data_IF_366166441099
#
_entry.id   IF_366166441099
#
_cell.length_a   1.000
_cell.length_b   1.000
_cell.length_c   1.000
_cell.angle_alpha   90.00
_cell.angle_beta   90.00
_cell.angle_gamma   90.00
#
_symmetry.space_group_name_H-M   'P 1'
#
loop_
_entity.id
_entity.type
_entity.pdbx_description
1 polymer ?
#
# COMPACT_ATOMS: atom_id res chain seq x y z
N UNK A 1 44.41 7.09 -5.03
CA UNK A 1 44.17 6.05 -3.49
C UNK A 1 44.50 7.16 -2.62
N UNK A 2 44.11 8.46 -2.58
CA UNK A 2 43.80 9.03 -1.62
C UNK A 2 42.34 9.59 -1.24
N UNK A 3 41.62 8.84 -1.57
CA UNK A 3 39.99 9.51 -1.73
C UNK A 3 39.83 8.19 -0.93
N UNK A 4 39.82 7.43 -0.65
CA UNK A 4 38.81 6.11 0.22
C UNK A 4 39.75 6.16 1.73
N UNK A 5 41.48 6.55 1.37
CA UNK A 5 42.03 7.15 2.90
C UNK A 5 41.63 7.79 3.46
N UNK A 6 41.00 8.68 3.08
CA UNK A 6 40.33 9.75 3.74
C UNK A 6 39.12 9.39 4.05
N UNK A 7 38.20 8.47 3.25
CA UNK A 7 37.02 7.86 3.76
C UNK A 7 37.32 7.07 4.76
N UNK A 8 38.09 6.47 4.48
CA UNK A 8 38.78 5.54 6.16
C UNK A 8 38.96 6.22 7.28
N UNK A 9 39.94 6.97 6.99
CA UNK A 9 40.44 7.75 8.15
C UNK A 9 39.03 8.52 9.21
N UNK A 10 38.00 8.82 8.29
CA UNK A 10 36.83 9.31 9.23
C UNK A 10 35.62 8.55 9.63
N UNK A 11 35.75 7.11 8.90
CA UNK A 11 35.05 6.40 9.45
C UNK A 11 35.48 5.60 10.31
N UNK A 12 36.98 5.58 10.94
CA UNK A 12 37.60 5.09 12.11
C UNK A 12 37.26 6.15 12.68
N UNK A 13 37.33 6.79 12.43
CA UNK A 13 37.08 8.10 13.56
C UNK A 13 35.69 7.80 14.02
N UNK A 14 34.98 7.25 13.94
CA UNK A 14 33.72 7.27 14.31
C UNK A 14 32.67 8.14 13.62
N UNK A 15 32.57 8.45 12.04
CA UNK A 15 31.88 8.91 11.36
C UNK A 15 31.09 7.75 11.28
N UNK A 16 29.24 8.21 11.34
CA UNK A 16 28.10 7.62 10.67
C UNK A 16 28.13 7.31 9.61
N UNK A 17 28.51 6.17 8.88
CA UNK A 17 28.69 5.71 7.96
C UNK A 17 26.95 5.94 6.50
N UNK A 18 26.11 6.01 7.71
CA UNK A 18 24.55 5.95 7.30
C UNK A 18 24.22 7.51 7.45
N UNK A 19 24.86 8.49 8.29
CA UNK A 19 24.60 10.09 8.28
C UNK A 19 23.64 10.57 6.96
N UNK A 20 22.80 11.33 6.91
CA UNK A 20 21.79 11.71 5.55
C UNK A 20 22.30 13.10 5.79
N UNK A 21 21.97 14.03 5.08
CA UNK A 21 21.96 15.23 4.53
C UNK A 21 20.60 15.46 4.49
N UNK A 22 19.60 16.52 4.41
CA UNK A 22 18.62 17.40 4.27
C UNK A 22 17.89 16.43 3.34
N UNK A 23 18.44 16.01 1.67
CA UNK A 23 17.51 15.13 1.10
C UNK A 23 17.75 14.03 1.63
N UNK A 24 18.37 13.59 2.39
CA UNK A 24 18.16 12.19 2.85
C UNK A 24 19.56 10.91 2.23
N UNK A 25 19.99 12.02 1.38
CA UNK A 25 21.26 11.05 0.55
C UNK A 25 22.21 10.88 1.86
N UNK A 26 22.86 9.37 1.44
CA UNK A 26 23.99 9.35 2.51
C UNK A 26 25.87 8.79 1.41
N UNK A 27 26.61 9.17 2.05
CA UNK A 27 27.88 8.96 1.55
C UNK A 27 28.21 7.62 0.26
N UNK A 28 27.39 6.60 0.77
CA UNK A 28 27.10 5.73 -0.72
C UNK A 28 26.48 5.73 -1.80
N UNK A 29 25.17 6.76 -1.86
CA UNK A 29 24.83 7.42 -2.81
C UNK A 29 25.44 8.35 -3.74
N UNK A 30 26.35 9.57 -3.25
CA UNK A 30 27.12 10.36 -3.48
C UNK A 30 28.60 8.93 -4.06
N UNK A 31 28.67 8.28 -3.70
CA UNK A 31 29.91 7.87 -4.12
C UNK A 31 29.50 6.91 -5.58
N UNK A 32 28.08 6.59 -5.26
CA UNK A 32 27.59 5.49 -6.44
C UNK A 32 27.34 6.93 -7.85
N UNK A 33 26.51 8.34 -7.13
CA UNK A 33 26.29 9.22 -8.53
C UNK A 33 27.47 9.80 -8.53
N UNK A 34 28.69 9.99 -8.22
CA UNK A 34 29.96 9.97 -9.13
C UNK A 34 30.68 9.32 -9.86
N UNK A 35 30.21 7.75 -9.75
CA UNK A 35 30.78 6.53 -9.85
C UNK A 35 32.21 6.22 -9.39
N UNK A 36 32.41 6.66 -8.52
CA UNK A 36 33.87 6.05 -7.91
C UNK A 36 33.86 4.77 -6.97
N UNK A 37 33.92 3.64 -7.90
CA UNK A 37 33.74 2.50 -7.91
C UNK A 37 34.60 2.00 -6.11
N UNK A 38 35.72 2.71 -6.35
CA UNK A 38 36.60 2.33 -5.57
C UNK A 38 35.88 3.07 -3.83
N UNK A 39 35.55 3.77 -3.88
CA UNK A 39 34.72 4.19 -2.64
C UNK A 39 33.54 3.92 -2.53
N UNK A 40 33.01 3.13 -3.18
CA UNK A 40 31.41 2.49 -3.59
C UNK A 40 31.76 1.34 -2.43
N UNK A 41 33.13 0.47 -3.20
CA UNK A 41 33.31 -0.97 -2.68
C UNK A 41 33.82 -0.67 -1.51
N UNK A 42 34.03 0.49 -0.85
CA UNK A 42 34.86 0.57 0.53
C UNK A 42 33.65 0.25 1.41
N UNK A 43 33.06 1.46 1.10
CA UNK A 43 31.48 1.84 2.02
C UNK A 43 30.74 0.39 2.25
N UNK A 44 30.86 -0.24 0.76
CA UNK A 44 29.66 -1.08 1.24
C UNK A 44 30.48 -2.64 1.45
N UNK A 45 31.90 -2.59 1.55
CA UNK A 45 32.71 -4.06 2.32
C UNK A 45 32.45 -3.66 4.03
N UNK A 46 32.10 -2.19 4.54
CA UNK A 46 31.50 -1.73 5.65
C UNK A 46 30.74 -1.50 6.32
N UNK A 47 29.60 -2.34 5.10
CA UNK A 47 28.31 -2.22 5.91
C UNK A 47 27.67 -1.20 5.84
N UNK A 48 28.03 -0.13 4.37
CA UNK A 48 26.91 0.40 4.02
C UNK A 48 25.61 0.17 3.24
N UNK A 49 24.37 0.93 4.00
CA UNK A 49 23.38 -0.06 3.44
C UNK A 49 23.03 0.56 2.36
N UNK A 50 23.02 -1.08 1.35
CA UNK A 50 23.08 -0.73 -0.25
C UNK A 50 21.56 -0.29 -0.58
N UNK A 51 20.54 -0.55 0.14
CA UNK A 51 19.64 -0.45 -0.27
C UNK A 51 18.68 1.13 0.58
N UNK A 52 19.66 1.20 0.91
CA UNK A 52 18.95 2.89 1.56
C UNK A 52 18.30 4.00 0.43
N UNK A 53 17.19 4.66 0.97
CA UNK A 53 16.43 5.16 0.19
C UNK A 53 16.27 6.39 0.73
N UNK A 54 16.38 8.06 -0.38
CA UNK A 54 16.54 9.51 -0.35
C UNK A 54 14.87 9.42 -0.16
N UNK A 55 15.16 10.81 0.24
CA UNK A 55 13.83 11.60 0.48
C UNK A 55 12.95 11.28 -0.94
N UNK A 56 13.48 11.61 -2.13
CA UNK A 56 12.72 10.92 -3.15
C UNK A 56 12.73 9.71 -3.82
N UNK A 57 12.56 8.55 -2.88
CA UNK A 57 12.73 6.99 -2.73
C UNK A 57 13.90 6.64 -3.77
N UNK A 58 15.15 7.05 -4.13
CA UNK A 58 16.30 6.31 -4.82
C UNK A 58 17.33 6.05 -4.19
N UNK A 59 17.46 4.79 -4.30
CA UNK A 59 18.70 3.89 -3.91
C UNK A 59 20.02 4.75 -4.62
N UNK A 60 21.34 4.31 -3.72
CA UNK A 60 22.40 4.28 -4.59
C UNK A 60 22.43 3.49 -5.78
N UNK A 61 22.02 2.51 -6.07
CA UNK A 61 21.50 2.05 -7.42
C UNK A 61 21.18 3.21 -8.53
N UNK A 62 19.94 2.96 -7.78
CA UNK A 62 18.90 4.13 -8.99
C UNK A 62 19.94 5.50 -9.08
N UNK A 63 20.71 6.36 -8.40
CA UNK A 63 21.33 7.24 -9.12
C UNK A 63 22.58 6.79 -9.83
N UNK A 64 23.53 5.61 -9.39
CA UNK A 64 24.10 5.38 -10.50
C UNK A 64 23.82 4.84 -11.50
N UNK A 65 22.32 4.28 -11.81
CA UNK A 65 21.55 4.06 -13.48
C UNK A 65 21.83 5.61 -13.64
N UNK A 66 20.94 6.41 -13.08
CA UNK A 66 20.22 7.54 -13.62
C UNK A 66 21.71 8.63 -14.14
N UNK A 67 22.44 8.32 -13.71
CA UNK A 67 24.04 9.04 -13.62
C UNK A 67 24.83 8.35 -14.60
N UNK A 68 24.10 7.28 -15.53
CA UNK A 68 25.33 6.36 -16.04
C UNK A 68 26.47 5.48 -15.71
N UNK A 69 26.48 5.34 -14.21
CA UNK A 69 27.67 5.05 -14.21
C UNK A 69 27.86 3.31 -13.53
N UNK A 70 27.87 2.95 -15.23
CA UNK A 70 27.06 1.15 -15.56
C UNK A 70 28.27 -0.21 -14.42
N UNK A 71 29.86 0.69 -14.01
CA UNK A 71 30.26 -0.44 -13.29
C UNK A 71 29.78 -0.12 -12.05
N UNK A 72 29.63 0.62 -11.64
CA UNK A 72 29.25 0.77 -10.21
C UNK A 72 27.49 0.63 -10.07
N UNK A 73 26.60 0.41 -11.00
CA UNK A 73 25.12 0.32 -10.75
C UNK A 73 25.16 -1.12 -10.80
N UNK A 74 26.46 -1.94 -11.87
CA UNK A 74 26.33 -3.45 -11.57
C UNK A 74 27.36 -4.13 -10.45
N UNK A 75 27.95 -3.59 -10.15
CA UNK A 75 28.41 -3.56 -8.61
C UNK A 75 27.06 -3.61 -7.76
N UNK A 76 26.75 -2.89 -7.16
CA UNK A 76 25.55 -2.20 -6.43
C UNK A 76 24.49 -3.40 -6.74
N UNK A 77 24.11 -3.86 -7.68
CA UNK A 77 22.94 -4.92 -7.89
C UNK A 77 23.40 -6.32 -7.74
N UNK A 78 25.22 -6.53 -7.56
CA UNK A 78 25.27 -8.04 -7.54
C UNK A 78 25.80 -8.05 -6.03
N UNK A 79 25.88 -7.23 -5.29
CA UNK A 79 26.16 -6.97 -4.16
C UNK A 79 24.65 -6.82 -3.01
N UNK A 80 23.96 -6.40 -3.51
CA UNK A 80 22.66 -6.19 -3.33
C UNK A 80 21.85 -7.33 -3.57
N UNK A 81 21.90 -7.89 -4.48
CA UNK A 81 21.59 -9.66 -4.52
C UNK A 81 22.04 -10.58 -3.96
N UNK A 82 23.64 -10.17 -3.68
CA UNK A 82 24.24 -11.42 -2.57
C UNK A 82 24.32 -11.49 -1.15
N UNK A 83 24.11 -10.11 -0.52
CA UNK A 83 23.94 -9.92 0.72
C UNK A 83 22.96 -9.01 1.74
N UNK A 84 21.80 -9.94 1.54
CA UNK A 84 20.31 -9.82 2.11
C UNK A 84 20.73 -9.30 3.33
N UNK A 85 19.94 -8.65 4.38
CA UNK A 85 20.26 -8.94 5.62
C UNK A 85 19.00 -9.60 6.26
N UNK A 86 18.92 -10.23 7.39
CA UNK A 86 17.82 -11.32 7.53
C UNK A 86 16.67 -10.66 7.45
N UNK A 87 15.46 -11.51 7.08
CA UNK A 87 14.40 -11.05 6.23
C UNK A 87 13.28 -12.16 6.47
N UNK A 88 11.95 -11.78 6.90
CA UNK A 88 11.30 -12.71 7.14
C UNK A 88 9.61 -12.14 6.29
N UNK A 89 8.96 -12.95 5.66
CA UNK A 89 7.74 -11.88 5.02
C UNK A 89 6.85 -13.38 4.95
N UNK A 90 5.33 -12.77 5.48
CA UNK A 90 4.49 -13.88 5.01
C UNK A 90 3.65 -13.48 6.31
N UNK A 91 2.27 -14.27 6.60
CA UNK A 91 2.19 -15.77 5.86
C UNK A 91 1.45 -15.43 4.73
N UNK A 92 1.44 -16.75 3.51
CA UNK A 92 1.05 -17.13 2.70
C UNK A 92 0.59 -17.94 2.50
N UNK A 93 -0.79 -17.86 3.02
CA UNK A 93 -2.14 -18.78 3.09
C UNK A 93 -2.52 -19.23 1.84
N UNK A 94 -3.07 -19.99 1.10
CA UNK A 94 -3.79 -20.72 0.35
C UNK A 94 -4.82 -22.08 0.49
N UNK A 95 -5.41 -22.03 0.19
CA UNK A 95 -6.77 -23.07 -0.04
C UNK A 95 -6.35 -23.81 -1.21
N UNK A 96 -6.52 -25.47 -0.84
CA UNK A 96 -6.00 -26.67 -1.60
C UNK A 96 -6.96 -27.65 -1.77
N UNK A 97 -8.07 -27.21 -2.70
CA UNK A 97 -9.42 -27.79 -2.15
C UNK A 97 -10.42 -27.25 -0.64
N UNK A 98 -11.20 -28.22 -0.24
CA UNK A 98 -12.27 -27.70 1.02
C UNK A 98 -11.77 -27.83 2.35
N UNK A 99 -10.94 -28.19 2.26
CA UNK A 99 -10.32 -28.81 3.81
C UNK A 99 -8.59 -29.07 3.78
N UNK A 100 -7.87 -28.85 3.00
CA UNK A 100 -6.64 -28.25 3.17
C UNK A 100 -6.00 -26.90 3.07
N UNK A 101 -5.11 -26.60 3.92
CA UNK A 101 -4.60 -25.26 3.46
C UNK A 101 -3.09 -25.39 3.79
N UNK A 102 -2.23 -24.70 2.60
CA UNK A 102 -0.75 -24.81 2.55
C UNK A 102 -0.69 -23.05 3.08
N UNK A 103 0.48 -22.87 3.88
CA UNK A 103 0.97 -21.78 4.23
C UNK A 103 2.31 -21.48 4.34
N UNK A 104 3.15 -20.61 3.97
CA UNK A 104 4.74 -20.51 3.93
C UNK A 104 5.00 -19.03 4.49
N UNK A 105 6.16 -18.77 5.23
CA UNK A 105 6.98 -17.64 4.76
C UNK A 105 8.30 -18.39 4.08
N UNK A 106 8.39 -16.67 3.29
CA UNK A 106 9.91 -16.83 2.82
C UNK A 106 11.16 -16.28 3.84
N UNK A 107 11.83 -16.91 4.00
CA UNK A 107 12.91 -16.21 4.88
C UNK A 107 14.37 -16.47 4.95
N UNK A 108 15.15 -15.30 4.73
CA UNK A 108 16.27 -15.27 4.60
C UNK A 108 17.59 -15.17 5.40
N UNK A 109 18.02 -15.92 5.76
CA UNK A 109 19.44 -16.84 7.04
C UNK A 109 20.25 -15.39 6.45
N UNK A 110 21.09 -14.23 7.13
CA UNK A 110 21.73 -13.33 6.58
C UNK A 110 23.32 -13.86 6.33
N UNK A 111 23.82 -14.99 7.69
CA UNK A 111 24.89 -15.39 7.89
C UNK A 111 25.24 -16.68 7.11
N UNK A 112 24.04 -17.61 6.65
CA UNK A 112 24.63 -18.86 5.62
C UNK A 112 23.92 -18.00 4.48
N UNK A 113 23.46 -16.95 4.09
CA UNK A 113 22.79 -16.47 2.81
C UNK A 113 22.23 -17.04 1.97
N UNK A 114 21.41 -17.88 2.63
CA UNK A 114 20.01 -19.32 2.35
C UNK A 114 18.73 -18.27 2.48
N UNK A 115 18.19 -18.14 1.09
CA UNK A 115 16.51 -18.09 1.18
C UNK A 115 15.93 -19.42 1.20
N UNK A 116 14.99 -19.36 1.81
CA UNK A 116 14.27 -20.51 1.79
C UNK A 116 12.44 -20.25 2.23
N UNK A 117 11.83 -21.51 1.83
CA UNK A 117 10.20 -20.99 2.14
C UNK A 117 9.99 -22.33 3.32
N UNK A 118 9.19 -21.74 4.91
CA UNK A 118 9.25 -22.14 5.79
C UNK A 118 7.94 -22.58 5.63
N UNK A 119 7.23 -24.01 5.71
CA UNK A 119 5.71 -24.23 4.93
C UNK A 119 5.22 -24.81 6.30
N UNK A 120 4.23 -24.66 6.25
CA UNK A 120 2.92 -25.49 6.83
C UNK A 120 2.26 -25.84 5.76
N UNK A 121 1.18 -27.35 6.67
CA UNK A 121 0.02 -27.88 6.08
C UNK A 121 -1.14 -27.56 7.48
N UNK A 122 -2.34 -27.34 6.93
CA UNK A 122 -3.20 -27.65 8.02
C UNK A 122 -4.51 -28.30 7.13
N UNK A 123 -5.03 -28.77 8.39
CA UNK A 123 -6.35 -29.46 7.73
C UNK A 123 -7.88 -28.69 7.89
N UNK A 124 -8.51 -28.14 7.46
CA UNK A 124 -9.18 -26.88 8.09
C UNK A 124 -10.52 -27.85 7.86
N UNK A 125 -11.08 -28.37 8.99
CA UNK A 125 -12.89 -28.71 9.78
C UNK A 125 -13.57 -27.91 9.83
N UNK A 126 -13.08 -26.57 9.97
CA UNK A 126 -14.29 -25.67 9.83
C UNK A 126 -13.99 -24.46 9.16
N UNK A 127 -15.14 -23.62 8.67
CA UNK A 127 -15.20 -22.15 8.19
C UNK A 127 -15.31 -21.26 9.16
N UNK A 128 -15.21 -20.63 9.29
CA UNK A 128 -13.82 -19.67 9.54
C UNK A 128 -12.99 -20.79 10.36
N UNK A 129 -11.90 -21.26 9.86
CA UNK A 129 -10.13 -21.98 10.11
C UNK A 129 -9.64 -21.01 11.09
N UNK A 130 -9.09 -21.26 12.26
CA UNK A 130 -8.25 -20.42 13.10
C UNK A 130 -6.67 -21.70 13.00
N UNK A 131 -6.10 -20.87 12.33
CA UNK A 131 -4.43 -21.31 12.18
C UNK A 131 -3.78 -20.84 13.14
N UNK A 132 -3.32 -21.25 14.22
CA UNK A 132 -2.62 -21.00 14.90
C UNK A 132 -1.23 -20.19 14.40
N UNK A 133 -0.65 -19.74 15.60
CA UNK A 133 1.08 -18.98 14.98
C UNK A 133 1.88 -20.30 14.98
N UNK A 134 2.34 -20.39 13.80
CA UNK A 134 3.80 -21.16 12.90
C UNK A 134 5.08 -20.94 12.21
N UNK A 135 5.78 -21.38 12.29
CA UNK A 135 7.57 -20.56 11.96
C UNK A 135 8.05 -19.97 13.33
N UNK A 136 8.39 -18.76 13.20
CA UNK A 136 8.65 -18.25 14.18
C UNK A 136 7.44 -17.17 14.64
N UNK A 137 6.32 -16.75 13.69
CA UNK A 137 5.24 -16.27 13.88
C UNK A 137 4.21 -16.72 15.38
N UNK A 138 3.90 -15.47 15.97
CA UNK A 138 2.91 -16.28 17.51
C UNK A 138 1.46 -15.95 17.20
N UNK A 139 1.87 -14.40 15.75
CA UNK A 139 0.19 -14.52 15.36
C UNK A 139 -0.62 -15.30 15.23
N UNK A 140 -1.81 -15.49 15.23
CA UNK A 140 -3.12 -16.35 15.20
C UNK A 140 -3.50 -15.58 14.02
N UNK A 141 -4.42 -16.65 12.77
CA UNK A 141 -5.03 -16.00 12.01
C UNK A 141 -6.54 -16.95 11.79
N UNK A 142 -6.88 -16.49 11.52
CA UNK A 142 -8.88 -16.83 11.28
C UNK A 142 -8.60 -16.26 10.33
N UNK A 143 -9.15 -17.54 8.99
CA UNK A 143 -8.90 -17.40 8.07
C UNK A 143 -10.13 -18.27 7.23
N UNK A 144 -10.60 -17.47 5.88
CA UNK A 144 -12.28 -17.82 5.67
C UNK A 144 -12.07 -18.49 3.87
N UNK A 145 -12.92 -20.13 3.89
CA UNK A 145 -12.52 -20.54 2.43
C UNK A 145 -13.34 -19.55 1.57
N UNK A 146 -13.87 -18.79 1.69
CA UNK A 146 -14.60 -17.64 0.58
C UNK A 146 -15.60 -16.52 2.12
N UNK A 147 -14.85 -15.34 1.74
CA UNK A 147 -16.02 -14.04 2.23
C UNK A 147 -16.84 -13.44 1.26
N UNK A 148 -17.90 -13.53 1.65
CA UNK A 148 -19.18 -12.21 0.81
C UNK A 148 -18.44 -10.82 0.30
N UNK A 149 -18.91 -10.09 -0.32
CA UNK A 149 -18.43 -8.86 -0.91
C UNK A 149 -19.69 -8.04 0.16
N UNK A 150 -18.67 -6.95 0.67
CA UNK A 150 -19.53 -6.01 1.76
C UNK A 150 -20.37 -4.91 1.20
N UNK A 151 -21.13 -4.33 1.09
CA UNK A 151 -22.32 -3.67 0.76
C UNK A 151 -21.40 -2.21 0.15
N UNK A 152 -21.77 -2.02 -0.38
CA UNK A 152 -20.58 -0.25 -1.24
C UNK A 152 -21.53 0.69 -0.97
N UNK A 153 -22.61 0.77 -0.32
CA UNK A 153 -23.67 1.64 0.74
C UNK A 153 -23.98 1.34 1.68
N UNK A 154 -23.94 2.62 2.84
CA UNK A 154 -24.44 2.63 4.58
C UNK A 154 -24.85 3.86 4.62
N UNK A 155 -25.81 4.41 5.12
CA UNK A 155 -26.24 5.34 5.57
C UNK A 155 -26.04 5.88 6.99
N UNK A 156 -25.91 4.80 7.97
CA UNK A 156 -26.37 4.55 9.41
C UNK A 156 -24.31 4.78 10.00
N UNK A 157 -23.47 5.26 9.84
CA UNK A 157 -22.18 5.42 10.30
C UNK A 157 -22.26 6.52 11.51
N UNK A 158 -22.31 5.84 12.46
CA UNK A 158 -21.95 7.06 13.61
C UNK A 158 -20.27 7.73 13.12
N UNK A 159 -19.40 7.18 13.04
CA UNK A 159 -18.50 7.78 12.95
C UNK A 159 -17.13 7.04 11.66
N UNK A 160 -16.80 7.91 11.11
CA UNK A 160 -15.88 7.40 9.58
C UNK A 160 -14.52 7.93 10.06
N UNK A 161 -13.69 7.27 10.14
CA UNK A 161 -12.01 7.24 10.29
C UNK A 161 -11.79 7.20 8.78
N UNK A 162 -11.17 7.94 7.83
CA UNK A 162 -10.75 7.64 6.32
C UNK A 162 -8.98 7.48 6.47
N UNK A 163 -8.14 7.18 6.02
CA UNK A 163 -6.78 6.58 5.96
C UNK A 163 -6.32 6.46 4.32
N UNK A 164 -5.64 7.45 3.69
CA UNK A 164 -4.93 7.57 2.43
C UNK A 164 -4.07 6.41 2.51
N UNK A 165 -3.07 6.52 1.64
CA UNK A 165 -2.16 5.96 0.70
C UNK A 165 -1.09 5.12 1.83
N UNK A 166 -0.90 3.70 1.88
CA UNK A 166 -0.47 3.53 3.20
C UNK A 166 1.25 3.07 2.59
N UNK A 167 1.32 2.35 1.35
CA UNK A 167 2.21 1.79 0.67
C UNK A 167 3.56 0.86 1.91
N UNK A 168 2.71 -0.64 2.20
CA UNK A 168 3.91 -1.03 3.25
C UNK A 168 3.96 -0.43 4.31
N UNK A 169 3.49 0.80 4.79
CA UNK A 169 3.86 2.04 5.76
C UNK A 169 3.65 0.87 6.96
N UNK A 170 3.41 0.29 7.44
CA UNK A 170 2.39 -0.25 8.63
C UNK A 170 3.03 -0.20 10.36
N UNK A 171 4.43 0.42 10.66
CA UNK A 171 4.26 0.61 11.96
C UNK A 171 3.74 1.80 12.07
N UNK A 172 3.94 2.74 11.47
CA UNK A 172 3.18 3.88 11.17
C UNK A 172 1.87 3.99 11.59
N UNK A 173 0.98 3.18 10.57
CA UNK A 173 -0.29 2.60 10.68
C UNK A 173 -0.29 1.78 12.43
N UNK A 174 0.07 1.03 13.10
CA UNK A 174 0.02 0.83 14.07
C UNK A 174 0.05 1.52 14.91
N UNK A 175 0.84 2.62 15.04
CA UNK A 175 0.77 3.87 16.16
C UNK A 175 -0.31 5.09 16.02
N UNK A 176 -0.32 4.77 14.59
CA UNK A 176 -1.79 6.09 14.54
C UNK A 176 -2.98 4.90 14.57
N UNK A 177 -3.55 3.91 14.60
CA UNK A 177 -4.36 3.29 15.13
C UNK A 177 -4.76 3.31 16.62
N UNK A 178 -3.23 2.62 17.11
CA UNK A 178 -3.34 2.58 18.56
C UNK A 178 -4.02 3.63 19.06
N UNK A 179 -3.17 5.07 19.03
CA UNK A 179 -2.72 6.01 19.33
C UNK A 179 -4.17 6.83 19.37
N UNK A 180 -5.05 6.57 17.82
CA UNK A 180 -6.38 6.96 17.85
C UNK A 180 -7.72 6.17 18.30
N UNK A 181 -7.40 5.13 19.31
CA UNK A 181 -7.99 4.38 19.89
C UNK A 181 -9.12 3.63 19.15
N UNK A 182 -8.43 3.28 17.83
CA UNK A 182 -9.25 1.86 16.93
C UNK A 182 -8.76 0.39 17.17
N UNK A 183 -7.52 0.65 17.53
CA UNK A 183 -7.10 -0.85 17.82
C UNK A 183 -6.36 -0.81 19.52
N UNK A 184 -6.61 -2.05 19.81
CA UNK A 184 -5.40 -1.84 21.15
C UNK A 184 -4.08 -2.30 21.12
N UNK A 185 -3.19 -2.68 21.73
CA UNK A 185 -1.96 -2.76 21.95
C UNK A 185 -1.65 -4.80 21.49
N UNK A 186 -2.70 -5.26 21.31
CA UNK A 186 -2.63 -6.26 20.84
C UNK A 186 -3.59 -6.62 19.45
N UNK A 187 -3.58 -5.47 18.77
CA UNK A 187 -4.04 -4.95 17.97
C UNK A 187 -5.42 -5.71 17.52
N UNK A 188 -6.30 -5.61 18.37
CA UNK A 188 -7.43 -6.23 18.05
C UNK A 188 -8.43 -4.94 18.09
N UNK A 189 -9.48 -4.86 17.19
CA UNK A 189 -10.68 -3.56 17.21
C UNK A 189 -10.89 -3.80 17.95
N UNK A 190 -11.59 -2.48 18.75
CA UNK A 190 -11.88 -1.91 19.80
C UNK A 190 -12.70 -0.39 19.80
N UNK A 191 -13.24 -0.05 18.64
CA UNK A 191 -13.60 1.08 18.10
C UNK A 191 -15.54 1.18 17.63
N UNK A 192 -15.64 -0.04 18.21
CA UNK A 192 -17.29 -0.28 18.45
C UNK A 192 -18.29 -0.50 16.91
N UNK A 193 -19.19 0.51 17.04
CA UNK A 193 -19.93 0.61 15.75
C UNK A 193 -19.16 1.35 14.69
N UNK A 194 -17.58 1.97 14.76
CA UNK A 194 -17.18 3.03 13.85
C UNK A 194 -16.64 2.42 12.47
N UNK A 195 -16.99 3.31 11.71
CA UNK A 195 -16.20 2.99 10.46
C UNK A 195 -15.14 3.00 9.68
N UNK A 196 -14.35 2.10 9.40
CA UNK A 196 -12.62 2.71 8.97
C UNK A 196 -12.64 2.58 7.68
N UNK A 197 -12.09 3.33 6.75
CA UNK A 197 -12.12 3.34 5.24
C UNK A 197 -10.62 3.46 5.13
N UNK A 198 -10.12 2.68 4.60
CA UNK A 198 -8.30 2.47 3.69
C UNK A 198 -8.89 2.90 2.35
N UNK A 199 -8.56 4.16 1.57
CA UNK A 199 -8.47 4.76 -0.31
C UNK A 199 -7.82 4.22 -0.82
N UNK A 200 -7.20 2.84 -0.76
CA UNK A 200 -6.85 1.90 -1.37
C UNK A 200 -5.33 2.29 -1.34
N UNK A 201 -4.26 1.34 -2.15
CA UNK A 201 -2.61 1.68 -2.16
C UNK A 201 -2.30 1.31 -0.69
N UNK A 202 -2.47 -0.14 -0.23
CA UNK A 202 -1.59 -1.07 0.99
C UNK A 202 -0.22 -1.24 0.61
N UNK A 203 -0.32 -1.80 -0.96
CA UNK A 203 0.64 -2.12 -2.00
C UNK A 203 1.80 -1.24 -2.07
N UNK A 204 3.39 -1.88 -2.38
CA UNK A 204 4.32 -1.12 -2.92
C UNK A 204 5.49 -0.12 -2.19
N UNK A 205 6.09 0.19 -2.42
CA UNK A 205 7.33 1.07 -1.66
C UNK A 205 7.73 0.48 -0.44
N UNK A 206 7.11 0.39 0.43
CA UNK A 206 7.21 -0.24 1.63
C UNK A 206 7.51 -1.36 1.95
N UNK A 207 7.76 -2.12 2.91
CA UNK A 207 8.65 -2.98 3.11
C UNK A 207 7.68 -3.98 4.10
N UNK A 208 6.48 -3.60 4.01
CA UNK A 208 5.69 -4.14 5.38
C UNK A 208 4.17 -4.47 4.88
N UNK A 209 3.66 -4.58 3.39
CA UNK A 209 2.58 -4.90 2.88
C UNK A 209 1.94 -6.21 3.11
N UNK A 210 2.66 -7.06 3.56
CA UNK A 210 1.61 -8.36 4.18
C UNK A 210 1.49 -8.09 5.50
N UNK A 211 1.91 -8.16 6.39
CA UNK A 211 1.74 -7.10 8.04
C UNK A 211 0.78 -6.32 8.07
N UNK A 212 0.57 -5.27 6.94
CA UNK A 212 -0.53 -4.07 6.71
C UNK A 212 -2.21 -5.04 6.45
N UNK A 213 -1.60 -6.16 5.45
CA UNK A 213 -3.14 -6.52 4.97
C UNK A 213 -3.14 -7.69 5.65
N UNK A 214 -2.73 -8.33 6.74
CA UNK A 214 -3.32 -8.97 7.51
C UNK A 214 -4.09 -8.53 9.10
N UNK A 215 -3.21 -7.03 9.16
CA UNK A 215 -4.05 -6.32 10.31
C UNK A 215 -5.64 -6.21 9.91
N UNK A 216 -5.84 -5.55 8.64
CA UNK A 216 -7.19 -4.89 7.49
C UNK A 216 -7.80 -5.97 7.86
N UNK A 217 -7.51 -7.38 7.27
CA UNK A 217 -8.00 -8.43 7.34
C UNK A 217 -8.76 -9.06 8.69
N UNK A 218 -7.71 -9.13 9.71
CA UNK A 218 -8.19 -9.45 10.64
C UNK A 218 -9.71 -8.33 11.52
N UNK A 219 -8.89 -6.93 11.97
CA UNK A 219 -9.87 -5.85 11.95
C UNK A 219 -10.72 -5.56 11.32
N UNK A 220 -11.26 -6.33 9.86
CA UNK A 220 -12.45 -6.30 9.05
C UNK A 220 -13.31 -7.00 9.77
N UNK A 221 -12.70 -8.61 9.96
CA UNK A 221 -14.29 -9.28 10.45
C UNK A 221 -14.36 -8.96 12.04
N UNK A 222 -13.35 -8.31 12.68
CA UNK A 222 -13.60 -7.79 14.20
C UNK A 222 -14.66 -6.92 14.42
N UNK A 223 -14.46 -5.88 13.19
CA UNK A 223 -15.37 -4.81 13.47
C UNK A 223 -17.27 -4.97 13.22
N UNK A 224 -16.94 -6.03 12.32
CA UNK A 224 -18.11 -6.73 11.54
C UNK A 224 -19.01 -7.25 12.75
N UNK A 225 -18.02 -8.25 13.58
CA UNK A 225 -18.77 -8.59 14.82
C UNK A 225 -19.27 -7.48 15.92
N UNK A 226 -18.65 -6.53 16.03
CA UNK A 226 -19.05 -5.42 17.00
C UNK A 226 -19.90 -4.25 16.14
N UNK A 227 -20.34 -4.34 15.30
CA UNK A 227 -21.58 -3.45 14.86
C UNK A 227 -20.76 -2.48 13.83
N UNK A 228 -19.91 -2.36 13.73
CA UNK A 228 -18.87 -1.51 13.05
C UNK A 228 -18.37 -2.02 11.45
N UNK A 229 -17.46 -1.22 10.90
CA UNK A 229 -17.42 -1.79 9.67
C UNK A 229 -15.64 -1.44 9.66
N UNK A 230 -14.76 -2.22 8.25
CA UNK A 230 -13.44 -1.65 7.76
C UNK A 230 -14.05 -1.74 6.19
N UNK A 231 -13.53 -1.10 5.48
CA UNK A 231 -13.46 -0.85 4.12
C UNK A 231 -12.20 -0.53 3.55
N UNK A 232 -11.72 -1.59 2.82
CA UNK A 232 -10.40 -1.35 1.87
C UNK A 232 -10.88 -1.60 0.50
N UNK A 233 -11.40 -0.20 0.21
CA UNK A 233 -11.54 0.05 -1.24
C UNK A 233 -9.77 -0.28 -2.00
N UNK A 234 -10.26 -0.94 -3.41
CA UNK A 234 -8.61 -0.93 -4.21
C UNK A 234 -8.26 0.51 -4.79
N UNK A 235 -6.94 0.54 -4.98
CA UNK A 235 -6.08 1.33 -5.65
C UNK A 235 -5.33 0.71 -6.61
N UNK A 236 -4.85 2.00 -7.08
CA UNK A 236 -3.70 1.27 -8.63
C UNK A 236 -3.05 0.15 -8.12
N UNK A 237 -1.95 0.04 -6.97
CA UNK A 237 -1.33 -0.50 -6.63
C UNK A 237 -1.95 -1.99 -6.31
N UNK A 238 -2.78 -2.15 -5.95
CA UNK A 238 -3.44 -3.63 -5.70
C UNK A 238 -4.15 -3.99 -7.06
N UNK A 239 -4.52 -3.10 -8.08
CA UNK A 239 -4.53 -3.48 -9.45
C UNK A 239 -3.58 -4.19 -10.17
N UNK A 240 -2.21 -3.19 -10.05
CA UNK A 240 -0.71 -3.30 -10.67
C UNK A 240 -0.27 -5.17 -10.22
N UNK A 241 -0.58 -5.45 -9.12
CA UNK A 241 -0.02 -6.30 -8.36
C UNK A 241 -0.55 -7.61 -8.67
N UNK A 242 -1.90 -7.45 -8.56
CA UNK A 242 -3.25 -8.58 -8.86
C UNK A 242 -2.90 -8.88 -10.70
N UNK A 243 -2.54 -7.73 -11.39
CA UNK A 243 -1.98 -8.05 -12.41
C UNK A 243 -0.67 -8.16 -13.36
N UNK A 244 0.05 -8.14 -12.49
CA UNK A 244 1.78 -8.41 -12.44
C UNK A 244 2.39 -7.50 -12.53
N UNK A 245 1.76 -6.13 -12.80
CA UNK A 245 2.88 -5.38 -12.96
C UNK A 245 3.73 -5.07 -11.00
N UNK A 246 4.81 -5.55 -11.21
CA UNK A 246 5.57 -5.34 -10.05
C UNK A 246 6.76 -4.10 -9.99
N UNK A 247 6.26 -2.60 -11.07
CA UNK A 247 7.67 -1.76 -10.74
C UNK A 247 7.70 -1.16 -9.72
N UNK A 248 6.52 -0.98 -8.80
CA UNK A 248 7.28 -0.41 -7.24
C UNK A 248 6.93 -1.30 -6.41
N UNK A 249 7.23 -2.51 -6.19
CA UNK A 249 7.09 -3.44 -5.13
C UNK A 249 8.40 -3.48 -4.43
N UNK A 250 8.34 -3.60 -3.22
CA UNK A 250 10.03 -3.48 -2.60
C UNK A 250 10.49 -4.21 -2.85
N UNK A 251 12.29 -3.92 -2.77
CA UNK A 251 12.85 -5.18 -3.19
C UNK A 251 12.94 -6.46 -2.18
N UNK A 252 12.84 -6.22 -1.31
CA UNK A 252 12.52 -7.63 -0.11
C UNK A 252 11.23 -7.99 -0.63
N UNK A 253 10.57 -8.01 -1.03
CA UNK A 253 9.95 -8.77 -2.15
C UNK A 253 10.16 -9.81 -3.07
N UNK A 254 10.95 -9.02 -3.98
CA UNK A 254 11.19 -9.28 -5.71
C UNK A 254 13.00 -10.21 -5.05
N UNK A 255 13.73 -9.31 -4.21
CA UNK A 255 14.67 -10.61 -4.08
C UNK A 255 14.99 -11.52 -3.98
N UNK A 256 13.52 -11.98 -2.20
CA UNK A 256 13.75 -12.87 -2.18
C UNK A 256 12.51 -14.25 -2.76
N UNK A 257 11.62 -13.53 -3.55
CA UNK A 257 10.83 -13.95 -4.50
C UNK A 257 11.85 -15.12 -5.70
N UNK A 258 13.06 -13.69 -6.67
CA UNK A 258 13.31 -14.38 -7.36
C UNK A 258 14.81 -15.41 -6.95
N UNK A 259 15.09 -15.68 -5.81
CA UNK A 259 15.88 -16.30 -5.04
C UNK A 259 15.00 -18.03 -4.55
N UNK A 260 14.34 -17.83 -4.45
CA UNK A 260 13.10 -18.94 -4.39
C UNK A 260 12.69 -19.43 -5.70
N UNK A 261 12.80 -18.75 -6.92
CA UNK A 261 12.20 -18.79 -8.10
C UNK A 261 10.84 -18.94 -8.34
N UNK A 262 10.44 -17.76 -7.85
CA UNK A 262 8.63 -17.45 -7.48
C UNK A 262 8.48 -16.53 -8.12
N UNK A 263 7.20 -15.85 -8.65
CA UNK A 263 6.41 -15.20 -9.00
C UNK A 263 5.98 -14.20 -7.86
N UNK A 264 6.07 -12.90 -7.44
CA UNK A 264 5.49 -12.43 -6.20
C UNK A 264 3.76 -12.01 -6.39
N UNK A 265 3.41 -12.06 -7.42
CA UNK A 265 1.82 -11.64 -8.03
C UNK A 265 0.91 -12.94 -7.65
N UNK A 266 1.52 -14.00 -7.34
CA UNK A 266 1.18 -15.68 -7.38
C UNK A 266 0.69 -15.45 -5.64
N UNK A 267 1.19 -14.99 -4.55
CA UNK A 267 1.08 -14.79 -3.92
C UNK A 267 -0.03 -13.48 -3.31
N UNK A 268 -0.69 -13.44 -4.11
CA UNK A 268 -2.20 -12.99 -3.87
C UNK A 268 -2.93 -13.55 -5.59
N UNK A 269 -2.73 -14.21 -5.63
CA UNK A 269 -3.65 -15.23 -6.40
C UNK A 269 -5.00 -15.55 -6.14
N UNK A 270 -5.61 -16.24 -7.16
CA UNK A 270 -6.93 -16.38 -6.85
C UNK A 270 -7.54 -17.45 -5.81
N UNK A 271 -6.63 -18.70 -5.21
CA UNK A 271 -6.22 -19.50 -4.55
C UNK A 271 -5.75 -19.24 -2.95
N UNK A 272 -5.22 -18.05 -2.94
CA UNK A 272 -4.73 -16.98 -1.90
C UNK A 272 -5.73 -16.70 -1.26
N UNK A 273 -5.71 -16.55 0.33
CA UNK A 273 -6.60 -15.81 1.01
C UNK A 273 -6.68 -14.18 0.73
N UNK A 274 -5.38 -13.67 1.15
CA UNK A 274 -5.50 -12.04 0.58
C UNK A 274 -5.86 -12.33 -0.93
N UNK A 275 -5.20 -13.24 -1.64
CA UNK A 275 -5.90 -12.72 -3.52
C UNK A 275 -7.28 -13.21 -3.55
N UNK A 276 -8.19 -13.82 -2.67
CA UNK A 276 -9.40 -14.07 -2.83
C UNK A 276 -10.32 -12.82 -2.20
N UNK A 277 -9.30 -12.61 -0.90
CA UNK A 277 -10.12 -11.36 -0.12
C UNK A 277 -10.01 -9.83 -1.31
N UNK A 278 -8.77 -9.46 -1.88
CA UNK A 278 -8.76 -8.17 -2.42
C UNK A 278 -9.28 -8.10 -3.61
N UNK A 279 -9.90 -9.60 -4.04
CA UNK A 279 -10.81 -9.61 -5.17
C UNK A 279 -12.53 -9.24 -5.06
N UNK A 280 -12.86 -9.26 -4.18
CA UNK A 280 -14.29 -8.73 -3.87
C UNK A 280 -14.68 -7.52 -2.67
N UNK A 281 -12.94 -6.91 -2.56
CA UNK A 281 -13.34 -5.50 -2.26
C UNK A 281 -14.25 -4.47 -3.27
N UNK A 282 -14.80 -3.42 -2.92
CA UNK A 282 -15.09 -2.50 -4.02
C UNK A 282 -14.00 -1.47 -4.19
N UNK A 283 -14.50 -0.69 -5.00
CA UNK A 283 -13.34 0.83 -5.79
C UNK A 283 -14.20 1.87 -5.16
N UNK A 284 -15.69 1.77 -5.35
CA UNK A 284 -16.02 3.15 -5.02
C UNK A 284 -17.12 2.34 -3.94
N UNK A 285 -17.44 3.32 -2.75
CA UNK A 285 -18.55 3.01 -1.50
C UNK A 285 -18.65 4.70 -1.43
N UNK A 286 -19.95 4.56 -0.54
CA UNK A 286 -20.84 5.65 -0.19
C UNK A 286 -21.60 5.57 1.92
N UNK A 287 -20.37 6.50 2.19
CA UNK A 287 -20.95 6.08 3.40
C UNK A 287 -21.60 7.40 3.83
N UNK A 288 -23.14 7.85 4.49
CA UNK A 288 -24.02 8.61 4.88
C UNK A 288 -23.51 10.03 3.90
N UNK A 289 -23.85 9.61 2.55
CA UNK A 289 -23.56 10.37 1.09
C UNK A 289 -22.05 11.32 0.84
N UNK A 290 -21.15 10.46 2.09
CA UNK A 290 -19.68 10.39 1.45
C UNK A 290 -19.41 9.40 0.39
N UNK A 291 -18.88 10.10 -0.78
CA UNK A 291 -17.62 9.21 -1.58
C UNK A 291 -16.62 8.60 -1.91
N UNK A 292 -15.89 7.67 -1.25
CA UNK A 292 -14.71 7.43 -1.21
C UNK A 292 -14.56 6.64 -2.60
N UNK A 293 -12.88 7.25 -2.94
CA UNK A 293 -12.43 6.28 -4.32
C UNK A 293 -11.27 6.58 -4.34
N UNK A 294 -10.37 5.82 -4.71
CA UNK A 294 -9.03 6.06 -5.03
C UNK A 294 -8.56 7.06 -5.05
N UNK A 295 -8.38 7.20 -6.49
CA UNK A 295 -7.92 8.11 -7.22
C UNK A 295 -9.14 9.50 -7.47
N UNK A 296 -9.94 9.16 -8.16
CA UNK A 296 -11.77 10.07 -8.25
C UNK A 296 -11.95 9.72 -9.62
N UNK A 297 -13.38 10.57 -10.08
CA UNK A 297 -14.00 10.19 -11.37
C UNK A 297 -14.60 10.91 -12.25
N UNK A 298 -13.63 11.19 -13.07
CA UNK A 298 -13.82 11.75 -14.29
C UNK A 298 -15.32 11.74 -14.38
N UNK A 299 -15.66 12.34 -15.76
CA UNK A 299 -16.81 12.72 -16.43
C UNK A 299 -16.95 11.27 -17.32
N UNK A 300 -16.12 10.80 -17.85
CA UNK A 300 -15.97 9.95 -18.69
C UNK A 300 -16.74 8.87 -18.14
N UNK A 301 -17.18 8.47 -16.68
CA UNK A 301 -17.77 7.56 -15.99
C UNK A 301 -19.30 7.61 -16.04
N UNK A 302 -19.23 8.73 -16.11
CA UNK A 302 -21.02 9.00 -16.81
C UNK A 302 -21.64 8.65 -17.77
N UNK A 303 -20.49 8.54 -18.59
CA UNK A 303 -21.16 8.09 -20.27
C UNK A 303 -21.52 6.94 -20.22
N UNK A 304 -20.76 5.68 -19.07
CA UNK A 304 -21.40 4.43 -18.87
C UNK A 304 -22.81 4.16 -18.84
N UNK A 305 -23.55 5.22 -17.84
CA UNK A 305 -25.25 4.34 -17.56
C UNK A 305 -24.85 4.10 -16.58
N UNK A 306 -23.75 3.44 -15.74
CA UNK A 306 -23.33 2.33 -14.85
C UNK A 306 -23.59 3.22 -13.05
N UNK A 307 -24.60 2.27 -12.67
CA UNK A 307 -24.66 2.50 -11.05
C UNK A 307 -23.25 2.24 -10.36
N UNK A 308 -23.32 2.72 -9.17
CA UNK A 308 -21.90 2.74 -8.27
C UNK A 308 -21.82 1.03 -8.17
N UNK A 309 -22.75 0.50 -7.75
CA UNK A 309 -22.97 -1.04 -7.61
C UNK A 309 -21.92 -1.93 -9.11
N UNK A 310 -22.82 -1.37 -10.57
CA UNK A 310 -22.66 -1.99 -11.30
C UNK A 310 -21.01 -2.09 -11.84
N UNK A 311 -20.85 -0.83 -11.56
CA UNK A 311 -19.46 -0.15 -11.36
C UNK A 311 -18.03 -0.94 -10.77
N UNK A 312 -18.72 -1.29 -9.22
CA UNK A 312 -18.04 -2.43 -8.41
C UNK A 312 -17.89 -3.89 -9.01
N UNK A 313 -19.16 -4.16 -9.56
CA UNK A 313 -19.17 -5.65 -10.17
C UNK A 313 -18.44 -5.35 -11.84
N UNK A 314 -18.36 -4.71 -12.35
CA UNK A 314 -17.20 -4.56 -13.61
C UNK A 314 -15.68 -4.41 -13.16
N UNK A 315 -15.58 -3.95 -12.19
CA UNK A 315 -14.18 -3.91 -12.20
C UNK A 315 -13.84 -5.40 -11.53
N UNK A 316 -14.50 -5.53 -10.19
CA UNK A 316 -14.23 -6.84 -9.60
C UNK A 316 -14.10 -8.09 -10.74
N UNK A 317 -15.37 -7.98 -12.01
CA UNK A 317 -15.04 -9.09 -13.55
C UNK A 317 -14.00 -8.48 -14.68
N UNK A 318 -13.25 -7.52 -14.54
CA UNK A 318 -11.73 -7.33 -14.95
C UNK A 318 -10.58 -7.75 -14.29
N UNK A 319 -10.72 -7.74 -13.38
CA UNK A 319 -9.27 -8.04 -12.20
C UNK A 319 -9.43 -9.46 -12.68
N UNK A 320 -10.83 -10.28 -12.11
CA UNK A 320 -10.91 -11.89 -12.46
C UNK A 320 -10.61 -12.22 -14.28
N UNK A 321 -10.57 -11.15 -15.13
CA UNK A 321 -10.54 -11.94 -16.36
C UNK A 321 -9.26 -10.98 -17.25
N UNK A 322 -8.25 -10.40 -16.86
CA UNK A 322 -7.38 -9.33 -17.50
C UNK A 322 -6.93 -9.66 -18.69
N UNK A 323 -7.23 -10.98 -19.62
CA UNK A 323 -7.83 -10.37 -20.85
C UNK A 323 -8.86 -9.80 -21.51
N UNK A 324 -9.81 -9.63 -20.73
CA UNK A 324 -11.33 -9.14 -21.51
C UNK A 324 -10.92 -7.39 -21.63
N UNK A 325 -11.34 -6.86 -22.88
CA UNK A 325 -11.44 -5.68 -23.19
C UNK A 325 -12.27 -4.88 -22.90
N UNK A 326 -13.65 -5.65 -22.90
CA UNK A 326 -14.80 -5.51 -22.41
C UNK A 326 -15.60 -6.13 -21.88
N UNK A 327 -16.53 -5.54 -21.06
CA UNK A 327 -17.78 -6.74 -20.41
C UNK A 327 -19.08 -6.11 -20.38
N UNK A 328 -20.37 -6.46 -20.86
CA UNK A 328 -21.56 -5.60 -20.71
C UNK A 328 -21.72 -4.44 -21.76
N UNK A 329 -20.57 -4.44 -22.83
CA UNK A 329 -20.31 -2.73 -23.94
C UNK A 329 -20.07 -1.84 -22.32
N UNK A 330 -19.60 -2.28 -21.76
CA UNK A 330 -18.09 -1.40 -21.07
C UNK A 330 -16.81 -1.93 -21.51
N UNK A 331 -16.36 -0.63 -21.91
CA UNK A 331 -14.82 -0.85 -22.63
C UNK A 331 -14.00 -0.55 -20.97
N UNK A 332 -13.14 -1.86 -20.94
CA UNK A 332 -12.21 -1.81 -19.62
C UNK A 332 -11.25 -0.71 -18.75
N UNK A 333 -11.07 -0.03 -20.12
CA UNK A 333 -10.16 1.31 -19.92
C UNK A 333 -10.85 2.62 -19.54
N UNK A 334 -12.14 2.36 -19.75
CA UNK A 334 -13.27 3.34 -19.23
C UNK A 334 -12.82 3.26 -17.55
N UNK A 335 -12.48 2.32 -16.89
CA UNK A 335 -13.06 2.15 -15.59
C UNK A 335 -11.45 1.39 -15.24
N UNK A 336 -10.46 0.83 -15.72
CA UNK A 336 -9.18 0.63 -15.33
C UNK A 336 -8.10 1.52 -15.51
N UNK A 337 -7.86 2.51 -16.86
CA UNK A 337 -7.56 3.30 -17.32
C UNK A 337 -6.96 4.90 -16.60
N UNK A 338 -6.43 5.48 -17.25
CA UNK A 338 -5.83 6.87 -16.83
C UNK A 338 -7.06 7.89 -16.36
N UNK A 339 -8.19 7.71 -16.79
CA UNK A 339 -9.44 8.44 -16.34
C UNK A 339 -10.38 7.58 -15.29
N UNK A 340 -10.07 6.51 -15.55
CA UNK A 340 -10.78 6.07 -14.38
C UNK A 340 -10.54 5.75 -12.95
N UNK A 341 -11.42 5.02 -11.76
CA UNK A 341 -11.03 5.47 -10.60
C UNK A 341 -9.62 4.73 -9.97
N UNK A 342 -8.84 4.42 -10.61
CA UNK A 342 -7.63 4.08 -9.90
C UNK A 342 -6.59 4.85 -10.43
N UNK A 343 -6.54 5.92 -11.41
CA UNK A 343 -5.37 7.06 -11.92
C UNK A 343 -5.79 8.01 -12.03
N UNK A 344 -7.37 8.35 -11.84
CA UNK A 344 -7.78 10.20 -12.08
C UNK A 344 -7.25 11.15 -11.49
N UNK A 345 -6.58 12.07 -11.73
CA UNK A 345 -5.61 13.34 -11.21
C UNK A 345 -6.30 14.22 -11.52
N UNK A 346 -7.25 14.37 -12.38
CA UNK A 346 -8.27 15.93 -12.64
C UNK A 346 -8.67 16.95 -11.97
N UNK A 347 -8.97 16.37 -10.20
CA UNK A 347 -9.09 17.24 -9.49
C UNK A 347 -7.96 18.33 -8.82
N UNK A 348 -6.69 17.71 -8.65
CA UNK A 348 -5.47 17.89 -8.05
C UNK A 348 -4.56 18.95 -9.71
N UNK A 349 -4.68 18.12 -10.44
CA UNK A 349 -3.26 18.32 -11.35
C UNK A 349 -4.12 19.09 -13.12
N UNK A 350 -3.58 20.01 -13.58
CA UNK A 350 -3.79 20.43 -14.87
C UNK A 350 -2.52 20.64 -15.30
N UNK A 351 -2.18 19.87 -16.39
CA UNK A 351 -0.86 19.50 -17.55
C UNK A 351 -1.19 19.12 -18.37
N UNK A 352 -0.29 18.86 -19.63
CA UNK A 352 -0.58 18.12 -20.41
C UNK A 352 -1.55 16.67 -21.20
N UNK A 353 -1.40 16.06 -19.51
CA UNK A 353 -1.97 15.17 -19.57
C UNK A 353 -3.39 14.33 -18.65
N UNK A 354 -3.66 15.35 -17.82
CA UNK A 354 -4.66 16.09 -17.07
C UNK A 354 -5.52 17.28 -16.96
N UNK A 355 -6.60 17.57 -17.58
CA UNK A 355 -7.21 18.51 -17.45
C UNK A 355 -7.50 18.79 -15.94
N UNK A 356 -7.51 19.54 -15.63
CA UNK A 356 -8.40 20.07 -14.33
C UNK A 356 -10.02 20.12 -14.65
N UNK A 357 -10.65 19.32 -13.35
CA UNK A 357 -11.65 19.40 -13.05
C UNK A 357 -12.56 20.43 -13.13
N UNK A 358 -13.28 20.54 -13.47
CA UNK A 358 -14.30 21.99 -13.46
C UNK A 358 -15.38 21.83 -12.05
N UNK A 359 -15.94 23.22 -11.42
CA UNK A 359 -16.76 22.63 -11.15
C UNK A 359 -17.85 22.42 -11.54
N UNK A 360 -18.68 22.97 -12.30
CA UNK A 360 -20.03 22.20 -13.14
C UNK A 360 -19.74 20.76 -13.22
N UNK A 361 -18.53 20.28 -13.78
CA UNK A 361 -18.35 19.09 -14.03
C UNK A 361 -18.01 18.14 -12.99
N UNK A 362 -17.77 18.30 -11.74
CA UNK A 362 -17.92 17.87 -10.71
C UNK A 362 -19.20 17.66 -10.25
N UNK A 363 -19.98 18.98 -10.15
CA UNK A 363 -21.67 18.89 -9.58
C UNK A 363 -22.15 17.57 -10.25
N UNK A 364 -22.01 17.35 -11.56
CA UNK A 364 -22.53 16.38 -12.21
C UNK A 364 -22.50 15.13 -11.63
N UNK A 365 -21.15 14.88 -11.64
CA UNK A 365 -20.28 13.16 -10.62
C UNK A 365 -21.44 13.40 -9.44
N UNK A 366 -20.97 14.16 -8.65
CA UNK A 366 -21.83 14.27 -7.25
C UNK A 366 -23.39 13.95 -7.31
N UNK A 367 -24.08 15.04 -8.13
CA UNK A 367 -24.91 14.61 -8.46
C UNK A 367 -25.68 12.58 -8.59
N UNK A 368 -25.01 12.75 -9.86
CA UNK A 368 -24.93 11.17 -10.41
C UNK A 368 -24.93 10.02 -9.49
N UNK A 369 -24.44 10.18 -8.77
CA UNK A 369 -23.91 9.37 -7.54
C UNK A 369 -24.65 9.51 -6.15
N UNK A 370 -25.30 10.56 -6.65
CA UNK A 370 -26.16 11.42 -5.10
C UNK A 370 -25.31 11.46 -4.14
N UNK A 371 -24.11 12.09 -3.94
CA UNK A 371 -22.73 12.18 -2.87
C UNK A 371 -23.15 13.92 -3.23
N UNK A 372 -22.46 13.95 -1.18
CA UNK A 372 -22.79 15.25 -1.13
C UNK A 372 -20.60 15.74 -1.07
N UNK A 373 -19.93 14.66 -0.80
CA UNK A 373 -18.48 14.78 -0.50
C UNK A 373 -17.69 13.70 -1.72
N UNK A 374 -16.71 13.88 -2.18
CA UNK A 374 -16.00 12.97 -2.16
C UNK A 374 -14.30 12.81 -1.74
N UNK A 375 -14.16 11.93 -1.11
CA UNK A 375 -12.77 11.54 0.06
C UNK A 375 -11.76 10.41 -1.07
N UNK A 376 -10.50 11.07 -1.59
CA UNK A 376 -9.37 10.53 -2.55
C UNK A 376 -8.13 10.40 -1.78
N UNK A 377 -7.32 9.29 -2.34
CA UNK A 377 -5.73 9.27 -2.06
C UNK A 377 -5.22 9.17 -3.30
N UNK A 378 -4.12 8.72 -3.73
CA UNK A 378 -3.31 8.69 -5.00
C UNK A 378 -2.67 9.56 -5.11
N UNK A 379 -2.96 11.24 -5.25
CA UNK A 379 -2.65 12.32 -5.00
C UNK A 379 -2.00 13.16 -4.17
N UNK A 380 -0.50 12.91 -3.60
CA UNK A 380 -0.08 13.68 -2.63
C UNK A 380 0.10 14.69 -2.59
N UNK A 381 -0.58 15.25 -1.53
CA UNK A 381 -0.88 16.40 -0.95
C UNK A 381 0.23 16.88 0.43
N UNK A 382 0.38 18.32 0.44
CA UNK A 382 1.76 18.81 1.48
C UNK A 382 0.63 18.88 2.61
N UNK A 383 -0.53 19.12 2.47
CA UNK A 383 -1.36 18.97 3.59
C UNK A 383 -3.19 18.85 3.54
N UNK A 384 -3.43 18.00 4.23
CA UNK A 384 -4.83 17.60 3.82
C UNK A 384 -5.57 18.90 3.81
N UNK A 385 -5.91 19.24 2.81
CA UNK A 385 -6.97 20.38 2.87
C UNK A 385 -8.53 20.20 1.41
N UNK A 386 -9.75 21.22 2.39
CA UNK A 386 -10.46 21.04 1.37
C UNK A 386 -10.61 21.46 -0.11
N UNK A 387 -10.62 21.08 -1.13
CA UNK A 387 -10.89 21.78 -2.47
C UNK A 387 -12.37 21.84 -2.86
N UNK A 388 -12.41 22.56 -3.84
CA UNK A 388 -13.76 22.70 -4.65
C UNK A 388 -15.18 23.20 -3.24
N UNK A 389 -14.78 24.20 -2.70
CA UNK A 389 -15.63 24.20 -1.19
C UNK A 389 -16.52 23.31 -0.70
N UNK A 390 -15.25 22.80 -0.16
CA UNK A 390 -15.98 21.12 0.55
C UNK A 390 -16.23 20.04 0.04
N UNK A 391 -16.20 20.25 -1.29
CA UNK A 391 -16.89 19.05 -1.84
C UNK A 391 -15.80 17.98 -1.67
N UNK A 392 -14.10 17.84 -2.02
CA UNK A 392 -13.26 17.05 -2.54
C UNK A 392 -12.27 17.29 -1.35
N UNK A 393 -12.11 16.10 -0.99
CA UNK A 393 -10.54 15.67 0.12
C UNK A 393 -9.94 14.93 -0.36
N UNK A 394 -8.53 15.20 -0.63
CA UNK A 394 -7.37 14.41 -1.11
C UNK A 394 -6.87 14.66 0.43
N UNK A 395 -6.36 13.02 0.63
CA UNK A 395 -6.14 12.67 1.91
C UNK A 395 -4.93 11.93 1.95
N UNK A 396 -3.85 11.76 0.64
CA UNK A 396 -2.78 11.14 0.71
C UNK A 396 -1.31 12.27 0.88
N UNK A 397 -1.12 12.15 2.04
CA UNK A 397 -0.08 12.72 2.59
C UNK A 397 1.36 11.83 2.82
N UNK A 398 1.83 12.18 1.99
CA UNK A 398 3.64 11.05 2.08
C UNK A 398 4.17 11.19 3.10
N UNK A 399 4.09 9.58 4.01
CA UNK A 399 4.93 9.54 5.13
C UNK A 399 6.13 8.59 4.95
N UNK A 400 6.74 8.09 4.29
CA UNK A 400 7.91 7.47 3.98
C UNK A 400 9.03 8.37 4.26
N UNK A 401 8.64 9.22 4.60
CA UNK A 401 9.93 10.14 5.20
C UNK A 401 10.04 10.29 6.75
N UNK A 402 10.70 9.26 7.57
CA UNK A 402 10.21 9.41 9.06
C UNK A 402 9.92 10.61 9.65
N UNK A 403 10.06 11.68 9.39
CA UNK A 403 9.92 12.95 9.89
C UNK A 403 8.54 13.43 9.82
N UNK A 404 6.78 12.75 8.85
CA UNK A 404 6.68 13.21 9.10
C UNK A 404 5.30 12.31 9.65
N UNK A 405 4.07 12.79 10.63
CA UNK A 405 3.50 11.98 11.21
C UNK A 405 2.34 11.62 10.21
N UNK A 406 1.52 10.19 10.56
CA UNK A 406 0.87 10.06 9.78
C UNK A 406 -0.91 10.31 10.09
N UNK A 407 -1.48 10.94 9.27
CA UNK A 407 -2.53 11.90 8.96
C UNK A 407 -3.82 11.04 8.52
N UNK A 408 -4.98 11.16 9.00
CA UNK A 408 -6.24 10.36 8.92
C UNK A 408 -7.31 11.50 9.13
N UNK A 409 -8.50 11.51 8.30
CA UNK A 409 -9.98 12.31 8.85
C UNK A 409 -10.57 11.36 9.72
N UNK A 410 -11.03 11.97 10.28
CA UNK A 410 -12.83 11.78 11.18
C UNK A 410 -13.52 12.49 10.62
N UNK A 411 -14.88 11.94 10.13
CA UNK A 411 -15.60 12.38 9.92
C UNK A 411 -16.87 12.13 10.68
N UNK A 412 -17.84 12.79 11.60
CA UNK A 412 -18.79 13.19 12.49
C UNK A 412 -19.89 14.19 11.84
N UNK A 413 -21.03 13.73 11.49
CA UNK A 413 -22.26 14.50 11.59
C UNK A 413 -22.24 15.75 10.41
N UNK A 414 -21.85 15.40 9.69
CA UNK A 414 -20.75 17.13 8.35
C UNK A 414 -19.56 17.78 8.75
N UNK A 415 -19.33 17.13 10.00
CA UNK A 415 -17.70 17.63 10.16
C UNK A 415 -16.78 17.02 9.57
N UNK A 416 -15.73 17.48 9.27
CA UNK A 416 -14.63 16.92 8.95
C UNK A 416 -13.20 16.97 9.98
N UNK A 417 -12.64 16.03 10.51
CA UNK A 417 -11.53 16.54 11.13
C UNK A 417 -10.05 15.88 10.78
N UNK A 418 -9.20 16.63 10.43
CA UNK A 418 -7.93 16.39 10.30
C UNK A 418 -7.36 15.37 11.87
N UNK A 419 -6.88 14.28 11.90
CA UNK A 419 -6.29 13.63 13.09
C UNK A 419 -5.02 13.15 12.55
N UNK A 420 -3.83 13.32 13.58
CA UNK A 420 -2.82 13.37 13.68
C UNK A 420 -2.21 12.04 14.24
N UNK A 421 -0.93 10.79 14.29
CA UNK A 421 -0.58 9.90 14.87
C UNK A 421 -0.43 10.48 16.05
N UNK A 422 -0.20 12.27 17.32
CA UNK A 422 -0.86 12.13 18.47
C UNK A 422 -2.11 12.06 19.02
N UNK A 423 -3.20 11.80 18.04
CA UNK A 423 -4.64 11.59 18.52
C UNK A 423 -4.74 13.46 18.52
N UNK A 424 -3.98 13.89 17.77
CA UNK A 424 -5.19 15.43 18.15
C UNK A 424 -5.75 15.69 16.89
N UNK A 425 -7.02 16.03 17.07
CA UNK A 425 -8.01 16.63 16.26
C UNK A 425 -8.46 17.68 16.15
N UNK A 426 -7.86 18.06 14.76
CA UNK A 426 -8.40 19.53 14.37
C UNK A 426 -9.38 19.90 13.35
N UNK A 427 -10.66 20.89 13.42
CA UNK A 427 -11.45 20.79 12.19
C UNK A 427 -11.02 21.67 11.21
N UNK A 428 -11.48 21.33 9.58
CA UNK A 428 -10.92 21.57 8.81
C UNK A 428 -11.96 22.20 7.29
N UNK A 429 -12.89 21.84 7.76
CA UNK A 429 -14.17 21.93 7.01
C UNK A 429 -14.94 23.58 7.30
#
# INVERSE_FOLDING_TARGET
>A
SSDVAKVSLVLDAGADKEAEDHEGNTALYYAASSGNLKITRFLVRNGANLHHKNNTQQTPYDMAVQTRKQEVAKFLREEAQSNLPELLDGPYIKWVGKKKIKAFYMVHDSNSGITRRSKSNFKADSDPYLIQGFATDSMDYIVYSQKGISPDLTDEAELVMVIGDIHGGYDSLVVFLQNNHVIDRSMNWIWGNGHLVFVGDIFDRGDKVTEALWLIYRIESQASEEGGAVHLILGNHELMVLEGDLNYVADKYLLMSERLNLNYSLFFGKKTVLGQWLRIKNTIIRINGYMFVHAGLSTDILETGLTMHEINDHIRYFINHPDRKDYEGVNRNTLLGPNGPFWYRGYLKNNRQYEHMAEDDLEKVLEYFDADRIFIGHTNVEEITPLYNNRVFAIDVPFYSHKHSMYGLLLDAGDVFLLNTSAEKKQIN
#
